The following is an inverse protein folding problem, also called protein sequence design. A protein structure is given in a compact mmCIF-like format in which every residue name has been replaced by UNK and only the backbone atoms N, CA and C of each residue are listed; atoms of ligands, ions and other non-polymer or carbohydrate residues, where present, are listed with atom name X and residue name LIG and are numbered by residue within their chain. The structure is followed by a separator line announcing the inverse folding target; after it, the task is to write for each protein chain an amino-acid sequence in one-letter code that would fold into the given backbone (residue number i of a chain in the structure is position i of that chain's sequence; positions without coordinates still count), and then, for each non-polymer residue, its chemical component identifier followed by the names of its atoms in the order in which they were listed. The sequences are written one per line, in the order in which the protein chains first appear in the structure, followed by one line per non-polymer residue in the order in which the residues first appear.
data_IF_860804298022
#
_entry.id   IF_860804298022
#
_cell.length_a   1.000
_cell.length_b   1.000
_cell.length_c   1.000
_cell.angle_alpha   90.00
_cell.angle_beta   90.00
_cell.angle_gamma   90.00
#
_symmetry.space_group_name_H-M   'P 1'
#
loop_
_entity.id
_entity.type
_entity.pdbx_description
1 polymer ?
#
# COMPACT_ATOMS: atom_id res chain seq x y z
N UNK A 1 -14.43 8.42 -2.72
CA UNK A 1 -13.66 6.98 -1.90
C UNK A 1 -13.94 7.71 -0.64
N UNK A 2 -14.60 7.15 0.35
CA UNK A 2 -15.44 7.06 1.61
C UNK A 2 -13.68 6.76 2.63
N UNK A 3 -12.69 7.04 3.07
CA UNK A 3 -11.85 6.92 4.06
C UNK A 3 -12.41 6.35 5.16
N UNK A 4 -13.39 6.61 5.81
CA UNK A 4 -13.68 6.24 7.02
C UNK A 4 -14.11 4.58 7.12
N UNK A 5 -14.50 4.06 6.01
CA UNK A 5 -14.56 2.70 6.09
C UNK A 5 -13.45 1.72 5.99
N UNK A 6 -12.38 2.27 6.15
CA UNK A 6 -10.80 1.79 5.99
C UNK A 6 -10.91 1.49 7.61
N UNK A 7 -10.16 0.12 7.83
CA UNK A 7 -10.29 -0.37 9.15
C UNK A 7 -8.12 -0.16 9.26
N UNK A 8 -7.95 1.16 9.51
CA UNK A 8 -7.13 1.52 10.11
C UNK A 8 -6.66 0.58 11.31
N UNK A 9 -6.96 0.53 12.43
CA UNK A 9 -6.65 -0.55 13.40
C UNK A 9 -5.78 -1.74 13.35
N UNK A 10 -6.55 -2.40 12.03
CA UNK A 10 -5.84 -3.32 11.22
C UNK A 10 -4.85 -3.39 10.68
N UNK A 11 -4.57 -2.35 10.13
CA UNK A 11 -3.44 -2.64 9.43
C UNK A 11 -2.16 -3.34 9.53
N UNK A 12 -1.80 -4.01 8.54
CA UNK A 12 -0.46 -4.83 8.59
C UNK A 12 0.53 -4.45 7.88
N UNK A 13 2.08 -4.35 8.46
CA UNK A 13 3.06 -4.24 8.25
C UNK A 13 3.55 -5.46 8.02
N UNK A 14 4.33 -5.16 6.41
CA UNK A 14 5.41 -6.87 5.91
C UNK A 14 6.51 -6.02 5.66
N UNK A 15 7.82 -6.96 5.85
CA UNK A 15 9.02 -7.08 5.42
C UNK A 15 9.20 -8.19 4.87
N UNK A 16 9.66 -8.25 3.62
CA UNK A 16 9.95 -9.74 2.57
C UNK A 16 10.92 -9.94 2.07
N UNK A 17 11.98 -10.49 2.07
CA UNK A 17 13.59 -10.81 2.12
C UNK A 17 13.22 -10.93 0.66
N UNK A 18 14.25 -10.19 -0.59
CA UNK A 18 14.21 -10.64 -1.81
C UNK A 18 15.09 -11.27 -2.06
N UNK A 19 15.08 -12.70 -3.17
CA UNK A 19 15.94 -13.54 -3.58
C UNK A 19 17.35 -13.18 -4.40
N UNK A 20 17.29 -12.14 -4.62
CA UNK A 20 18.08 -11.35 -5.08
C UNK A 20 18.00 -9.66 -5.01
N UNK A 21 19.15 -8.55 -5.09
CA UNK A 21 18.90 -7.48 -5.20
C UNK A 21 18.49 -6.81 -6.30
N UNK A 22 17.28 -6.09 -6.26
CA UNK A 22 16.78 -5.43 -7.55
C UNK A 22 16.33 -3.63 -6.69
N UNK A 23 16.98 -2.94 -7.46
CA UNK A 23 16.91 -1.64 -7.38
C UNK A 23 17.05 -0.99 -6.09
N UNK A 24 18.28 -1.39 -5.61
CA UNK A 24 19.19 -1.30 -4.45
C UNK A 24 18.50 -1.97 -3.26
N UNK A 25 17.68 -2.39 -3.11
CA UNK A 25 16.93 -3.31 -2.01
C UNK A 25 17.03 -4.50 -1.98
N UNK A 26 17.30 -5.11 -0.83
CA UNK A 26 17.08 -6.56 -0.65
C UNK A 26 15.99 -7.29 0.15
N UNK A 27 15.78 -6.07 0.69
CA UNK A 27 13.67 -6.56 1.62
C UNK A 27 12.51 -5.59 1.12
N UNK A 28 11.76 -6.24 0.42
CA UNK A 28 10.00 -5.33 0.39
C UNK A 28 9.40 -5.29 1.15
N UNK A 29 9.28 -3.85 1.49
CA UNK A 29 8.45 -3.62 2.66
C UNK A 29 7.22 -2.63 2.26
N UNK A 30 6.16 -2.54 3.05
CA UNK A 30 4.93 -1.86 3.20
C UNK A 30 3.93 -2.39 3.99
N UNK A 31 2.76 -1.83 3.51
CA UNK A 31 1.32 -1.96 4.32
C UNK A 31 0.15 -2.40 3.65
N UNK A 32 -0.36 -3.58 4.31
CA UNK A 32 -1.93 -3.70 3.79
C UNK A 32 -3.25 -2.69 4.72
N UNK A 33 -4.03 -2.09 4.01
CA UNK A 33 -5.23 -2.13 4.48
C UNK A 33 -6.45 -2.62 3.74
N UNK A 34 -7.05 -2.95 5.22
CA UNK A 34 -8.32 -3.25 4.69
C UNK A 34 -9.55 -2.20 4.29
N UNK A 35 -10.39 -2.21 3.22
CA UNK A 35 -11.50 -1.64 3.06
C UNK A 35 -12.60 -2.61 2.80
N UNK A 36 -14.25 -1.84 2.18
CA UNK A 36 -15.32 -2.40 1.88
C UNK A 36 -15.29 -3.75 0.66
N UNK A 37 -13.81 -3.03 -0.38
CA UNK A 37 -13.97 -3.26 -1.51
C UNK A 37 -12.57 -4.62 -1.61
N UNK A 38 -11.87 -4.93 -0.02
CA UNK A 38 -11.12 -5.96 0.10
C UNK A 38 -9.57 -5.19 0.47
N UNK A 39 -8.72 -6.09 -0.01
CA UNK A 39 -7.38 -5.45 0.79
C UNK A 39 -6.32 -4.37 -0.43
N UNK A 40 -6.39 -3.09 -0.12
CA UNK A 40 -5.03 -2.16 -1.01
C UNK A 40 -3.90 -2.05 -0.29
N UNK A 41 -2.80 -1.98 -1.11
CA UNK A 41 -1.24 -2.06 -0.64
C UNK A 41 -0.65 -0.66 -0.68
N UNK A 42 -0.02 -0.55 -0.07
CA UNK A 42 0.76 0.50 0.08
C UNK A 42 2.13 0.33 0.07
N UNK A 43 2.86 0.83 -0.77
CA UNK A 43 4.23 0.38 -0.68
C UNK A 43 4.81 1.05 -1.50
N UNK A 44 5.23 2.32 -1.70
CA UNK A 44 6.16 3.89 -2.51
C UNK A 44 7.59 2.75 -1.28
N UNK A 45 8.61 3.02 -2.38
CA UNK A 45 9.99 2.99 -2.13
C UNK A 45 10.61 4.15 -1.21
N UNK A 46 11.30 3.75 0.04
CA UNK A 46 12.18 4.52 0.97
C UNK A 46 12.34 5.72 0.43
N UNK A 47 12.66 5.69 -0.64
CA UNK A 47 13.41 7.30 -1.30
C UNK A 47 12.65 8.03 -1.84
N UNK A 48 11.15 8.03 -1.73
CA UNK A 48 10.17 8.65 -2.05
C UNK A 48 9.72 9.67 -1.05
N UNK A 49 9.63 10.71 -1.06
CA UNK A 49 9.69 11.50 -0.44
C UNK A 49 7.19 11.93 -0.47
N UNK A 50 6.76 12.48 0.71
CA UNK A 50 5.54 12.46 0.69
C UNK A 50 4.98 12.66 -0.45
N UNK A 51 4.85 14.07 -1.16
CA UNK A 51 4.40 14.16 -2.41
C UNK A 51 4.13 12.97 -3.54
N UNK A 52 5.25 12.21 -3.48
CA UNK A 52 5.60 11.19 -4.62
C UNK A 52 4.80 9.93 -4.05
N UNK A 53 5.13 9.83 -2.69
CA UNK A 53 4.30 8.58 -1.81
C UNK A 53 2.42 9.26 -1.58
N UNK A 54 2.00 10.03 -1.70
CA UNK A 54 0.44 10.22 -1.69
C UNK A 54 -0.23 9.79 -2.65
N UNK A 55 0.16 9.81 -4.16
CA UNK A 55 -0.36 8.85 -5.52
C UNK A 55 -0.11 7.21 -4.89
N UNK A 56 0.87 7.06 -4.43
CA UNK A 56 0.88 5.68 -3.85
C UNK A 56 -0.45 5.22 -2.89
N UNK A 57 -0.70 6.01 -1.62
CA UNK A 57 -1.61 6.09 -0.69
C UNK A 57 -2.85 5.88 -1.70
N UNK A 58 -3.03 7.00 -2.30
CA UNK A 58 -4.40 7.35 -2.92
C UNK A 58 -4.80 5.79 -3.60
N UNK A 59 -3.51 5.11 -4.54
CA UNK A 59 -3.77 3.84 -5.21
C UNK A 59 -4.61 2.69 -4.05
N UNK A 60 -3.66 2.70 -2.91
CA UNK A 60 -4.25 2.07 -2.15
C UNK A 60 -5.99 2.43 -1.25
N UNK A 61 -6.03 3.20 -1.12
CA UNK A 61 -7.75 3.46 -0.56
C UNK A 61 -8.23 3.20 -2.10
N UNK A 62 -7.89 3.17 -3.27
CA UNK A 62 -8.84 3.47 -3.98
C UNK A 62 -8.93 1.47 -4.23
N UNK A 63 -7.95 0.90 -4.50
CA UNK A 63 -8.15 -0.68 -4.16
C UNK A 63 -9.00 -0.99 -3.35
N UNK A 64 -9.12 -0.67 -1.73
CA UNK A 64 -9.66 -1.01 -0.51
C UNK A 64 -11.03 -0.65 -0.85
N UNK A 65 -11.68 0.86 -1.21
CA UNK A 65 -12.79 1.31 -0.93
C UNK A 65 -14.02 1.12 -2.83
N UNK A 66 -13.10 1.42 -3.62
CA UNK A 66 -13.77 0.97 -4.93
C UNK A 66 -13.36 -0.32 -5.83
N UNK A 67 -12.36 -0.33 -5.70
CA UNK A 67 -12.30 -1.79 -6.62
C UNK A 67 -11.92 -1.47 -8.24
N UNK A 68 -11.21 -2.28 -8.32
CA UNK A 68 -11.14 -2.78 -10.33
C UNK A 68 -12.32 -2.40 -11.20
N UNK A 69 -12.34 -1.54 -12.38
CA UNK A 69 -12.94 -1.57 -13.68
C UNK A 69 -13.62 -2.41 -13.99
N UNK A 70 -14.03 -2.81 -14.49
CA UNK A 70 -14.81 -4.00 -15.34
C UNK A 70 -14.70 -3.84 -16.44
#
# INVERSE_FOLDING_TARGET
MNVDEIDYDGARIYAIPMLTRFRGITVREGMLLRGPAGWGEFCPFEDYGDEVSASWLATTIEQCTVGWPD
#
